data_IF_498948024153
#
_entry.id   IF_498948024153
#
_cell.length_a   1.000
_cell.length_b   1.000
_cell.length_c   1.000
_cell.angle_alpha   90.00
_cell.angle_beta   90.00
_cell.angle_gamma   90.00
#
_symmetry.space_group_name_H-M   'P 1'
#
loop_
_entity.id
_entity.type
_entity.pdbx_description
1 polymer ?
#
# COMPACT_ATOMS: atom_id res chain seq x y z
N UNK A 1 -2.63 -24.09 -13.12
CA UNK A 1 -1.51 -23.08 -12.53
C UNK A 1 -0.33 -22.48 -13.23
N UNK A 2 0.19 -21.48 -13.78
CA UNK A 2 0.77 -20.89 -14.56
C UNK A 2 1.17 -20.32 -13.49
N UNK A 3 2.51 -20.47 -12.58
CA UNK A 3 2.88 -20.37 -11.41
C UNK A 3 3.92 -18.78 -12.20
N UNK A 4 3.67 -18.20 -13.05
CA UNK A 4 4.04 -16.66 -13.60
C UNK A 4 3.00 -16.20 -14.57
N UNK A 5 2.26 -15.05 -14.78
CA UNK A 5 2.20 -14.35 -13.37
C UNK A 5 1.27 -15.33 -12.36
N UNK A 6 2.10 -14.78 -10.92
CA UNK A 6 0.73 -15.57 -9.87
C UNK A 6 -0.64 -15.48 -9.99
N UNK A 7 -1.49 -16.04 -10.29
CA UNK A 7 -2.76 -15.97 -9.87
C UNK A 7 -3.56 -17.14 -9.94
N UNK A 8 -4.57 -17.11 -8.51
CA UNK A 8 -5.45 -17.62 -8.54
C UNK A 8 -6.54 -17.49 -8.61
N UNK A 9 -7.71 -18.34 -9.40
CA UNK A 9 -9.35 -18.06 -9.44
C UNK A 9 -9.77 -18.84 -8.42
N UNK A 10 -10.73 -17.83 -7.48
CA UNK A 10 -11.43 -18.69 -6.65
C UNK A 10 -12.84 -18.16 -6.89
N UNK A 11 -13.28 -19.02 -7.95
CA UNK A 11 -15.05 -19.00 -8.44
C UNK A 11 -15.21 -17.62 -9.14
N UNK A 12 -15.77 -16.12 -9.33
CA UNK A 12 -15.91 -15.23 -9.75
C UNK A 12 -14.43 -14.32 -9.45
N UNK A 13 -14.39 -14.59 -8.39
CA UNK A 13 -12.54 -13.66 -8.12
C UNK A 13 -11.30 -14.22 -7.83
N UNK A 14 -10.90 -13.12 -8.98
CA UNK A 14 -9.17 -13.65 -9.65
C UNK A 14 -8.53 -13.03 -8.31
N UNK A 15 -8.06 -13.41 -7.51
CA UNK A 15 -6.58 -13.25 -6.93
C UNK A 15 -5.10 -12.90 -7.24
N UNK A 16 -4.49 -12.20 -7.89
CA UNK A 16 -2.96 -11.94 -8.28
C UNK A 16 -2.60 -12.06 -7.14
N UNK A 17 -1.42 -12.61 -6.92
CA UNK A 17 0.28 -12.35 -6.58
C UNK A 17 0.18 -10.96 -6.05
N UNK A 18 0.23 -10.17 -6.64
CA UNK A 18 0.08 -8.46 -6.11
C UNK A 18 -0.76 -8.22 -4.81
N UNK A 19 -1.95 -8.58 -5.62
CA UNK A 19 -3.35 -8.59 -4.08
C UNK A 19 -3.06 -9.16 -2.53
N UNK A 20 -2.46 -10.42 -3.14
CA UNK A 20 -1.71 -10.98 -2.15
C UNK A 20 -0.97 -10.49 -1.51
N UNK A 21 0.38 -10.24 -2.05
CA UNK A 21 1.23 -9.44 -1.04
C UNK A 21 0.49 -7.97 -1.03
N UNK A 22 0.13 -6.93 -1.21
CA UNK A 22 -0.16 -5.68 -0.57
C UNK A 22 -1.25 -6.79 0.85
N UNK A 23 -2.31 -7.08 0.72
CA UNK A 23 -3.16 -7.98 2.02
C UNK A 23 -1.79 -8.03 3.00
N UNK A 24 -0.91 -8.57 2.65
CA UNK A 24 0.51 -9.20 3.72
C UNK A 24 1.30 -8.22 4.10
N UNK A 25 1.33 -6.98 2.89
CA UNK A 25 2.09 -5.56 3.43
C UNK A 25 1.15 -5.06 4.66
N UNK A 26 0.25 -4.93 4.22
CA UNK A 26 -1.12 -3.83 5.39
C UNK A 26 -0.78 -4.57 6.41
N UNK A 27 -0.84 -6.03 6.66
CA UNK A 27 -1.33 -6.62 7.55
C UNK A 27 0.06 -6.72 8.71
N UNK A 28 1.43 -6.56 7.94
CA UNK A 28 2.92 -6.77 8.44
C UNK A 28 3.06 -5.34 8.75
N UNK A 29 2.39 -4.25 8.19
CA UNK A 29 2.84 -2.68 8.70
C UNK A 29 1.93 -2.58 9.81
N UNK A 30 0.27 -2.86 10.01
CA UNK A 30 -0.55 -2.92 11.52
C UNK A 30 0.69 -3.60 12.46
N UNK A 31 0.85 -5.08 12.09
CA UNK A 31 1.50 -5.59 13.13
C UNK A 31 2.81 -4.62 13.34
N UNK A 32 3.50 -4.32 12.87
CA UNK A 32 4.72 -3.51 13.52
C UNK A 32 4.27 -2.04 13.98
N UNK A 33 3.24 -1.54 13.79
CA UNK A 33 2.67 -0.03 14.11
C UNK A 33 2.24 -0.62 15.67
N UNK A 34 1.52 -2.35 15.83
CA UNK A 34 0.89 -2.07 17.23
C UNK A 34 1.71 -2.75 17.96
N UNK A 35 3.30 -3.22 17.55
CA UNK A 35 4.42 -3.77 17.98
C UNK A 35 5.04 -2.12 19.16
N UNK A 36 5.14 -1.12 18.23
CA UNK A 36 5.49 0.04 18.58
C UNK A 36 5.09 0.56 19.48
N UNK A 37 3.45 0.64 19.27
CA UNK A 37 2.54 1.32 20.39
C UNK A 37 2.43 0.46 21.26
N UNK A 38 2.49 -0.93 21.84
CA UNK A 38 2.65 -1.79 22.77
C UNK A 38 3.87 -1.56 23.72
N UNK A 39 5.20 -1.03 23.36
CA UNK A 39 6.49 -0.66 23.31
C UNK A 39 6.22 0.36 24.06
N UNK A 40 5.36 1.67 23.29
CA UNK A 40 5.92 2.69 24.33
C UNK A 40 4.35 2.97 25.19
N UNK A 41 3.34 2.03 25.75
CA UNK A 41 2.61 1.80 26.67
C UNK A 41 1.11 2.78 26.27
N UNK A 42 1.40 2.65 24.94
CA UNK A 42 -0.23 2.95 24.36
C UNK A 42 -0.78 2.35 23.52
N UNK A 43 -2.14 3.03 23.29
CA UNK A 43 -3.34 2.10 22.72
C UNK A 43 -3.12 1.26 21.27
N UNK A 44 -3.25 0.09 21.37
CA UNK A 44 -2.81 -0.46 20.55
C UNK A 44 -4.08 -0.62 18.80
N UNK A 45 -5.20 -0.75 19.41
CA UNK A 45 -6.18 -0.32 19.03
C UNK A 45 -6.12 0.75 17.71
N UNK A 46 -5.37 1.69 18.16
CA UNK A 46 -4.86 2.68 16.90
C UNK A 46 -4.32 2.28 15.66
N UNK A 47 -3.39 1.11 15.78
CA UNK A 47 -2.85 0.81 14.82
C UNK A 47 -3.85 0.46 13.79
N UNK A 48 -4.70 -0.34 14.27
CA UNK A 48 -5.94 -0.30 13.22
C UNK A 48 -6.51 0.91 12.92
N UNK A 49 -6.65 1.86 13.17
CA UNK A 49 -6.69 3.31 12.69
C UNK A 49 -6.06 3.39 11.72
N UNK A 50 -4.66 3.68 12.10
CA UNK A 50 -3.80 4.08 11.40
C UNK A 50 -3.86 3.30 9.90
N UNK A 51 -3.69 2.39 9.62
CA UNK A 51 -3.86 1.21 8.32
C UNK A 51 -5.01 1.59 7.95
N UNK A 52 -6.20 1.32 8.40
CA UNK A 52 -7.39 2.15 7.70
C UNK A 52 -7.17 3.51 7.34
N UNK A 53 -7.39 4.28 8.11
CA UNK A 53 -6.55 6.01 7.88
C UNK A 53 -5.90 5.69 6.15
N UNK A 54 -4.58 5.00 6.31
CA UNK A 54 -3.93 5.40 5.13
C UNK A 54 -4.18 4.51 3.56
N UNK A 55 -4.86 3.28 4.22
CA UNK A 55 -5.92 2.55 2.75
C UNK A 55 -7.10 3.56 2.19
N UNK A 56 -7.68 4.02 3.00
CA UNK A 56 -8.78 5.11 2.66
C UNK A 56 -8.10 6.05 2.23
N UNK A 57 -7.56 6.82 3.23
CA UNK A 57 -6.82 7.91 2.49
C UNK A 57 -6.32 7.88 1.00
N UNK A 58 -5.09 7.26 1.08
CA UNK A 58 -4.53 6.31 -0.47
C UNK A 58 -5.54 5.93 -1.25
N UNK A 59 -6.62 5.18 -1.36
CA UNK A 59 -7.40 5.09 -2.38
C UNK A 59 -8.38 6.35 -3.11
N UNK A 60 -8.30 7.03 -2.47
CA UNK A 60 -9.06 8.47 -2.35
C UNK A 60 -8.41 9.31 -3.26
N UNK A 61 -7.21 9.32 -2.31
CA UNK A 61 -6.30 10.55 -2.74
C UNK A 61 -5.66 10.25 -3.96
N UNK A 62 -5.23 9.19 -4.19
CA UNK A 62 -5.34 8.26 -5.69
C UNK A 62 -5.64 8.56 -7.05
N UNK A 63 -7.19 8.40 -6.59
CA UNK A 63 -8.82 8.68 -7.52
C UNK A 63 -8.86 10.08 -7.33
N UNK A 64 -8.55 10.89 -6.47
CA UNK A 64 -9.06 12.33 -6.51
C UNK A 64 -7.74 12.88 -8.13
N UNK A 65 -6.32 12.33 -7.60
CA UNK A 65 -5.88 13.10 -8.34
C UNK A 65 -4.96 12.60 -9.59
N UNK A 66 -5.85 11.01 -10.21
CA UNK A 66 -5.79 10.74 -11.36
C UNK A 66 -6.74 11.78 -12.43
N UNK A 67 -8.21 11.80 -11.47
CA UNK A 67 -9.49 12.92 -12.43
C UNK A 67 -8.82 13.89 -12.22
N UNK A 68 -7.99 14.82 -11.30
CA UNK A 68 -7.43 16.11 -11.79
C UNK A 68 -6.18 16.37 -13.02
N UNK A 69 -5.86 15.09 -12.94
CA UNK A 69 -4.91 14.97 -14.27
C UNK A 69 -5.48 14.51 -15.55
N UNK A 70 -6.44 13.63 -15.64
CA UNK A 70 -7.33 13.45 -16.73
C UNK A 70 -8.67 13.84 -17.30
N UNK A 71 -8.80 14.58 -15.82
CA UNK A 71 -10.40 15.42 -16.12
C UNK A 71 -11.97 14.58 -16.33
N UNK A 72 -11.07 12.84 -16.34
CA UNK A 72 -12.27 11.90 -16.37
C UNK A 72 -12.89 11.75 -15.11
N UNK A 73 -14.47 12.77 -14.73
CA UNK A 73 -14.73 12.15 -13.45
C UNK A 73 -15.38 11.06 -13.35
N UNK A 74 -15.79 9.90 -14.04
CA UNK A 74 -16.46 8.56 -14.31
C UNK A 74 -15.14 7.82 -13.79
N UNK A 75 -13.91 8.48 -14.15
CA UNK A 75 -12.41 7.29 -13.57
C UNK A 75 -12.90 7.16 -12.08
N UNK A 76 -13.26 8.05 -11.25
CA UNK A 76 -13.90 7.63 -9.50
C UNK A 76 -14.39 5.94 -9.43
N UNK A 77 -15.58 5.63 -10.19
CA UNK A 77 -15.81 4.52 -9.87
C UNK A 77 -15.38 2.83 -11.01
N UNK A 78 -14.68 3.71 -11.58
CA UNK A 78 -13.94 2.20 -12.72
C UNK A 78 -12.91 1.72 -11.98
N UNK A 79 -12.48 0.79 -12.29
CA UNK A 79 -11.57 -0.17 -11.52
C UNK A 79 -10.41 0.49 -12.68
N UNK A 80 -9.04 0.94 -11.41
CA UNK A 80 -8.41 1.00 -12.13
C UNK A 80 -8.15 2.81 -12.13
N UNK A 81 -7.02 3.66 -13.08
CA UNK A 81 -6.79 5.08 -12.27
C UNK A 81 -6.20 5.59 -11.15
N UNK A 82 -5.30 4.88 -10.27
CA UNK A 82 -4.65 5.21 -9.63
C UNK A 82 -3.33 6.07 -9.64
N UNK A 83 -3.01 6.99 -9.10
CA UNK A 83 -1.74 7.47 -8.86
C UNK A 83 -0.86 7.50 -7.99
N UNK A 84 0.02 7.13 -7.89
CA UNK A 84 1.37 7.03 -6.99
C UNK A 84 1.36 7.93 -5.77
N UNK A 85 1.58 9.39 -6.74
CA UNK A 85 1.51 10.57 -5.55
C UNK A 85 0.50 11.11 -4.91
N UNK A 86 -0.94 10.68 -6.04
CA UNK A 86 -2.01 11.33 -5.06
C UNK A 86 -2.23 9.69 -3.91
N UNK A 87 -2.01 9.22 -4.01
CA UNK A 87 -2.29 7.74 -2.84
C UNK A 87 -1.31 8.25 -1.44
N UNK A 88 -0.28 8.46 -1.73
CA UNK A 88 1.08 8.87 -1.22
C UNK A 88 0.53 10.45 0.29
N UNK A 89 0.41 11.20 -0.67
CA UNK A 89 -0.39 12.22 -0.49
C UNK A 89 -1.22 12.19 0.68
N UNK A 90 -2.53 11.42 0.04
CA UNK A 90 -4.00 11.44 0.70
C UNK A 90 -3.71 10.71 1.76
N UNK A 91 -2.87 9.33 1.67
CA UNK A 91 -2.91 8.69 3.10
C UNK A 91 -2.39 9.18 4.07
N UNK A 92 -1.02 10.15 3.72
CA UNK A 92 -0.13 11.22 5.01
C UNK A 92 -1.34 12.13 5.29
N UNK A 93 -1.88 12.41 4.41
CA UNK A 93 -3.08 13.86 5.02
C UNK A 93 -4.00 12.98 5.91
N UNK A 94 -4.85 11.71 5.68
CA UNK A 94 -5.48 10.92 6.12
C UNK A 94 -5.47 10.34 7.85
N UNK A 95 -3.72 10.25 7.88
CA UNK A 95 -3.14 9.18 8.95
C UNK A 95 -2.68 10.66 9.99
N UNK A 96 -2.39 12.01 9.03
CA UNK A 96 -2.23 12.95 10.53
C UNK A 96 -3.54 13.80 10.55
N UNK A 97 -4.71 13.20 9.75
CA UNK A 97 -5.75 13.92 10.22
C UNK A 97 -6.51 13.33 11.24
N UNK A 98 -6.23 11.96 11.07
CA UNK A 98 -6.42 10.70 11.86
C UNK A 98 -6.19 11.19 13.69
N UNK A 99 -4.64 11.78 13.80
CA UNK A 99 -3.85 11.89 14.66
C UNK A 99 -4.32 13.33 15.19
N UNK A 100 -4.33 14.25 14.36
CA UNK A 100 -5.25 15.91 15.17
C UNK A 100 -6.64 14.70 15.95
N UNK A 101 -7.39 14.39 15.03
CA UNK A 101 -8.76 14.18 15.89
C UNK A 101 -8.54 13.47 17.43
N UNK A 102 -7.58 12.04 17.18
CA UNK A 102 -6.95 11.22 17.96
C UNK A 102 -5.80 12.05 19.41
N UNK A 103 -5.41 13.76 18.59
CA UNK A 103 -5.05 14.37 19.65
C UNK A 103 -3.63 13.75 19.88
N UNK A 104 -2.72 13.06 18.67
CA UNK A 104 -1.41 12.61 19.25
C UNK A 104 -0.99 13.52 17.94
N UNK A 105 0.21 14.04 18.80
CA UNK A 105 0.97 14.71 17.44
C UNK A 105 1.56 14.27 16.54
N UNK A 106 1.76 15.15 15.79
CA UNK A 106 1.51 14.92 14.24
C UNK A 106 3.24 14.07 14.22
N UNK A 107 4.04 14.64 14.35
CA UNK A 107 5.17 13.96 14.33
C UNK A 107 5.20 11.94 14.94
N UNK A 108 4.80 12.34 16.03
CA UNK A 108 4.20 10.81 16.67
C UNK A 108 3.88 9.88 15.85
N UNK A 109 2.95 10.09 15.18
CA UNK A 109 1.77 9.86 13.85
C UNK A 109 3.11 9.35 12.71
N UNK A 110 3.83 10.25 12.30
CA UNK A 110 5.09 10.32 11.12
C UNK A 110 6.14 9.00 11.90
N UNK A 111 6.38 9.34 12.93
CA UNK A 111 7.31 8.62 13.32
C UNK A 111 6.80 6.45 13.43
N UNK A 112 5.52 6.72 14.26
CA UNK A 112 5.04 5.38 14.27
C UNK A 112 4.41 5.00 12.92
N UNK A 113 4.55 5.62 11.62
CA UNK A 113 4.48 5.08 10.39
C UNK A 113 5.33 4.94 9.49
N UNK A 114 6.71 5.35 9.59
CA UNK A 114 7.78 5.90 8.92
C UNK A 114 8.95 4.17 8.78
N UNK A 115 8.53 3.09 9.98
CA UNK A 115 8.93 1.98 9.57
C UNK A 115 8.08 0.95 8.82
N UNK A 116 6.86 1.39 9.28
CA UNK A 116 5.82 0.12 8.41
C UNK A 116 5.31 0.60 7.13
N UNK A 117 5.61 1.81 6.82
CA UNK A 117 5.47 2.27 5.22
C UNK A 117 6.83 1.67 4.44
N UNK A 118 7.55 1.80 4.95
CA UNK A 118 9.11 1.09 4.39
C UNK A 118 8.93 -0.65 4.29
N UNK A 119 8.37 -1.13 5.35
CA UNK A 119 8.27 -2.36 5.48
C UNK A 119 6.85 -3.09 4.24
N UNK A 120 5.80 -2.25 3.79
CA UNK A 120 5.13 -2.67 3.47
C UNK A 120 5.04 -1.86 1.74
N UNK A 121 6.48 -1.11 1.65
CA UNK A 121 6.41 -0.70 0.65
C UNK A 121 7.66 -1.72 0.01
N UNK A 122 8.50 -2.69 0.41
CA UNK A 122 9.23 -3.84 0.12
C UNK A 122 8.69 -5.16 -0.36
N UNK A 123 7.49 -5.18 0.60
CA UNK A 123 6.56 -6.38 0.11
C UNK A 123 5.77 -5.37 -0.69
N UNK A 124 5.27 -4.63 -0.63
CA UNK A 124 4.21 -4.77 -2.07
C UNK A 124 5.19 -4.29 -3.28
N UNK A 125 6.91 -4.41 -3.73
CA UNK A 125 7.81 -4.32 -4.45
C UNK A 125 8.10 -6.38 -4.51
N UNK A 126 8.20 -6.97 -4.16
CA UNK A 126 7.86 -8.57 -4.01
C UNK A 126 6.39 -8.89 -4.82
N UNK A 127 5.54 -7.89 -4.21
CA UNK A 127 3.96 -8.16 -4.97
C UNK A 127 4.03 -7.74 -6.70
N UNK A 128 4.98 -6.61 -7.10
CA UNK A 128 5.23 -6.37 -8.45
C UNK A 128 6.18 -7.45 -8.86
N UNK A 129 7.08 -7.92 -8.44
CA UNK A 129 8.08 -8.98 -8.91
C UNK A 129 7.36 -10.55 -9.42
N UNK A 130 6.28 -10.50 -8.17
CA UNK A 130 5.09 -11.91 -8.42
C UNK A 130 4.15 -11.62 -9.89
N UNK A 131 3.90 -10.84 -10.09
CA UNK A 131 3.11 -10.47 -11.32
C UNK A 131 3.93 -9.96 -12.60
N UNK A 132 5.17 -9.87 -12.49
CA UNK A 132 6.15 -9.27 -13.66
C UNK A 132 5.87 -7.72 -14.35
N UNK A 133 4.79 -7.01 -13.05
CA UNK A 133 4.39 -5.53 -13.66
C UNK A 133 5.88 -4.78 -13.73
N UNK A 134 6.89 -4.67 -12.90
CA UNK A 134 7.81 -4.12 -13.17
C UNK A 134 9.24 -4.31 -13.71
N UNK A 135 9.78 -4.87 -14.94
CA UNK A 135 10.86 -5.53 -15.19
C UNK A 135 11.84 -4.58 -15.55
N UNK A 136 12.76 -4.90 -15.44
CA UNK A 136 13.98 -3.93 -15.65
C UNK A 136 14.72 -3.91 -17.33
N UNK A 137 15.64 -4.03 -17.49
CA UNK A 137 16.36 -3.79 -18.81
C UNK A 137 17.11 -5.10 -19.47
N UNK A 138 17.57 -5.51 -20.32
CA UNK A 138 18.11 -6.36 -20.70
C UNK A 138 19.51 -6.35 -19.82
N UNK A 139 20.10 -7.35 -19.45
CA UNK A 139 21.07 -7.56 -18.91
C UNK A 139 21.77 -8.53 -18.90
N UNK A 140 23.21 -9.00 -19.04
CA UNK A 140 24.24 -9.61 -19.30
C UNK A 140 24.67 -10.42 -17.73
N UNK A 141 24.85 -10.08 -16.47
CA UNK A 141 25.17 -10.02 -15.40
C UNK A 141 24.63 -11.06 -14.61
N UNK A 142 25.58 -12.12 -13.91
CA UNK A 142 25.10 -13.54 -13.66
C UNK A 142 24.10 -13.41 -13.11
N UNK A 143 23.49 -12.48 -12.12
CA UNK A 143 22.22 -12.37 -11.40
C UNK A 143 21.11 -12.22 -11.59
N UNK A 144 21.06 -11.74 -13.25
CA UNK A 144 19.91 -11.58 -14.11
C UNK A 144 19.01 -12.31 -13.90
N UNK A 145 17.71 -12.12 -14.21
CA UNK A 145 16.49 -12.95 -14.25
C UNK A 145 16.03 -12.49 -15.31
N UNK A 146 15.48 -13.68 -15.74
CA UNK A 146 15.07 -13.65 -17.40
C UNK A 146 13.34 -13.92 -16.56
N UNK A 147 12.33 -12.91 -17.12
CA UNK A 147 11.23 -13.15 -17.44
C UNK A 147 10.26 -14.06 -18.48
N UNK A 148 9.19 -14.78 -17.99
CA UNK A 148 8.74 -15.07 -19.69
C UNK A 148 8.14 -14.17 -20.19
#
# INVERSE_FOLDING_TARGET
MTLYPLTFQLGPLTITGYGLMMMVAFLMAGWAIQVDLRRRGMNEDYAADIVFAAVVGGIVGAKIWYVLLTGEWDALFRRGGFVWYGGFLGGVAAVLGLGWWRRVPGRWAMELTAAPLALGYALGRVGCFLVNDDYGIPSTLPWAMKFP
#
